data_IF_749651068589
#
_entry.id   IF_749651068589
#
_cell.length_a   1.000
_cell.length_b   1.000
_cell.length_c   1.000
_cell.angle_alpha   90.00
_cell.angle_beta   90.00
_cell.angle_gamma   90.00
#
_symmetry.space_group_name_H-M   'P 1'
#
loop_
_entity.id
_entity.type
_entity.pdbx_description
1 polymer ?
#
# COMPACT_ATOMS: atom_id res chain seq x y z
N UNK A 1 5.29 2.70 9.10
CA UNK A 1 6.22 1.80 7.95
C UNK A 1 5.61 1.95 6.60
N UNK A 2 6.47 2.87 5.79
CA UNK A 2 6.11 3.39 4.73
C UNK A 2 5.97 1.99 3.69
N UNK A 3 5.35 2.13 2.53
CA UNK A 3 5.14 1.22 1.50
C UNK A 3 4.98 1.76 -0.39
N UNK A 4 6.13 1.56 -0.84
CA UNK A 4 6.56 1.92 -1.87
C UNK A 4 5.94 0.78 -3.20
N UNK A 5 5.48 1.19 -4.32
CA UNK A 5 5.60 0.34 -5.57
C UNK A 5 6.96 -0.09 -6.08
N UNK A 6 6.69 -1.26 -7.24
CA UNK A 6 7.90 -2.05 -7.38
C UNK A 6 8.66 -0.48 -8.40
N UNK A 7 8.06 0.58 -8.83
CA UNK A 7 8.64 1.35 -9.39
C UNK A 7 9.47 2.40 -8.71
N UNK A 8 9.39 2.12 -7.25
CA UNK A 8 10.08 3.09 -6.04
C UNK A 8 8.82 4.28 -5.57
N UNK A 9 8.05 4.37 -6.21
CA UNK A 9 6.65 5.72 -6.08
C UNK A 9 6.44 4.98 -4.18
N UNK A 10 6.57 6.08 -3.25
CA UNK A 10 5.74 5.74 -2.49
C UNK A 10 4.73 5.82 -2.70
N UNK A 11 3.38 4.50 -2.30
CA UNK A 11 1.85 4.46 -2.44
C UNK A 11 1.41 4.75 -1.03
N UNK A 12 1.77 4.94 0.04
CA UNK A 12 1.60 5.01 1.23
C UNK A 12 2.69 4.94 2.45
N UNK A 13 1.98 4.64 3.66
CA UNK A 13 1.99 4.14 4.98
C UNK A 13 0.84 3.31 5.36
N UNK A 14 1.63 1.99 5.77
CA UNK A 14 0.96 1.52 6.82
C UNK A 14 0.47 1.91 7.98
N UNK A 15 -0.88 1.83 8.36
CA UNK A 15 -2.19 2.11 9.41
C UNK A 15 -1.90 1.07 10.32
N UNK A 16 -2.33 -0.14 9.72
CA UNK A 16 -2.72 -1.07 10.21
C UNK A 16 -2.41 -2.55 9.35
N UNK A 17 -2.46 -3.58 10.09
CA UNK A 17 -2.85 -5.35 9.27
C UNK A 17 -3.60 -5.57 9.82
N UNK A 18 -4.91 -6.01 8.79
CA UNK A 18 -5.89 -6.35 8.67
C UNK A 18 -6.06 -8.10 8.19
N UNK A 19 -6.12 -8.60 9.05
CA UNK A 19 -6.26 -10.18 8.01
C UNK A 19 -4.89 -10.52 7.30
N UNK A 20 -5.34 -10.69 5.80
CA UNK A 20 -4.19 -10.75 4.86
C UNK A 20 -4.63 -9.28 4.13
N UNK A 21 -4.46 -8.35 4.70
CA UNK A 21 -4.40 -6.75 3.80
C UNK A 21 -3.97 -5.38 4.54
N UNK A 22 -3.36 -4.83 3.88
CA UNK A 22 -2.15 -3.88 4.93
C UNK A 22 -3.44 -2.72 4.37
N UNK A 23 -3.61 -2.10 5.90
CA UNK A 23 -4.44 -1.23 6.04
C UNK A 23 -4.00 0.26 5.51
N UNK A 24 -3.94 1.33 4.60
CA UNK A 24 -3.10 2.51 4.57
C UNK A 24 -3.82 3.91 5.48
N UNK A 25 -2.65 4.54 5.49
CA UNK A 25 -3.27 6.00 6.28
C UNK A 25 -4.07 6.85 5.46
N UNK A 26 -5.26 7.24 6.10
CA UNK A 26 -6.33 8.00 5.08
C UNK A 26 -5.35 9.84 4.46
N UNK A 27 -4.11 9.97 5.79
CA UNK A 27 -3.11 11.38 5.46
C UNK A 27 -2.36 11.08 4.23
N UNK A 28 -1.81 10.18 3.97
CA UNK A 28 -0.70 10.20 3.05
C UNK A 28 -1.56 9.39 1.81
N UNK A 29 -3.00 9.36 1.69
CA UNK A 29 -3.64 9.04 0.69
C UNK A 29 -4.13 10.37 -0.34
N UNK A 30 -4.28 10.49 -1.84
CA UNK A 30 -4.52 11.50 -2.31
C UNK A 30 -6.08 11.97 -2.69
N UNK A 31 -6.64 10.79 -2.11
CA UNK A 31 -8.30 11.26 -1.83
C UNK A 31 -8.72 11.32 -0.33
N UNK A 32 -8.03 11.67 0.64
CA UNK A 32 -8.20 11.05 2.01
C UNK A 32 -9.15 10.34 2.43
N UNK A 33 -8.77 9.20 1.97
CA UNK A 33 -9.57 7.73 2.47
C UNK A 33 -8.31 6.74 2.78
N UNK A 34 -9.03 5.58 3.49
CA UNK A 34 -8.07 4.38 3.80
C UNK A 34 -7.99 3.55 2.53
N UNK A 35 -7.47 3.31 2.19
CA UNK A 35 -7.07 2.02 1.22
C UNK A 35 -6.36 0.91 2.16
N UNK A 36 -6.73 -0.33 1.13
CA UNK A 36 -6.32 -1.86 1.56
C UNK A 36 -5.55 -1.75 0.71
N UNK A 37 -4.17 -2.95 1.04
CA UNK A 37 -3.11 -3.25 -0.55
C UNK A 37 -3.61 -4.84 0.23
N UNK A 38 -3.70 -5.99 -0.43
CA UNK A 38 -3.42 -7.43 -0.09
C UNK A 38 -2.04 -7.92 0.21
N UNK A 39 -1.59 -8.58 1.02
CA UNK A 39 -0.30 -8.86 1.45
C UNK A 39 0.07 -9.48 0.36
N UNK A 40 -0.18 -9.91 -0.32
CA UNK A 40 -0.45 -11.27 -1.63
C UNK A 40 0.47 -10.15 -2.97
N UNK A 41 0.41 -9.01 -2.30
CA UNK A 41 1.37 -7.88 -3.79
C UNK A 41 2.68 -7.36 -3.06
N UNK A 42 2.73 -7.52 -1.95
CA UNK A 42 4.02 -7.81 -0.77
C UNK A 42 5.36 -8.62 -1.44
N UNK A 43 5.79 -7.87 -2.62
CA UNK A 43 7.35 -8.86 -2.87
C UNK A 43 8.36 -8.24 -2.00
N UNK A 44 8.85 -7.60 -1.19
CA UNK A 44 9.80 -7.23 -0.31
C UNK A 44 9.44 -6.99 1.33
N UNK A 45 9.83 -7.02 2.48
CA UNK A 45 9.98 -6.57 3.42
C UNK A 45 11.11 -6.13 3.95
N UNK A 46 11.55 -4.74 3.89
CA UNK A 46 12.81 -4.30 4.74
C UNK A 46 12.95 -3.23 5.63
N UNK A 47 13.46 -2.40 5.74
CA UNK A 47 12.92 -0.86 6.29
C UNK A 47 12.01 -0.08 5.65
N UNK A 48 10.93 -0.84 4.54
CA UNK A 48 10.02 -0.42 4.32
C UNK A 48 9.34 -1.27 3.41
N UNK A 49 7.98 -1.56 3.05
CA UNK A 49 7.14 -2.53 2.36
C UNK A 49 7.37 -2.30 0.49
N UNK A 50 8.09 -3.06 0.21
CA UNK A 50 7.56 -3.31 -1.38
C UNK A 50 6.86 -4.14 -2.32
N UNK A 51 5.96 -3.44 -3.25
CA UNK A 51 5.11 -3.86 -3.74
C UNK A 51 5.78 -4.72 -4.80
N UNK A 52 4.98 -5.54 -5.69
CA UNK A 52 5.14 -6.35 -6.99
C UNK A 52 4.80 -5.57 -8.23
N UNK A 53 3.52 -4.72 -7.12
CA UNK A 53 3.15 -3.72 -8.69
C UNK A 53 3.39 -2.47 -9.20
N UNK A 54 3.30 -2.17 -10.35
CA UNK A 54 3.43 -0.07 -10.09
C UNK A 54 2.49 0.59 -9.19
N UNK A 55 3.02 2.02 -9.12
CA UNK A 55 1.92 2.17 -8.18
C UNK A 55 0.80 2.81 -9.19
N UNK A 56 0.49 2.98 -10.40
CA UNK A 56 -0.74 2.88 -11.15
C UNK A 56 -1.67 1.75 -10.87
N UNK A 57 -0.86 0.82 -11.10
CA UNK A 57 -2.14 -0.37 -10.81
C UNK A 57 -2.51 -0.36 -9.09
N UNK A 58 -1.46 0.05 -8.74
CA UNK A 58 -1.93 -0.13 -7.05
C UNK A 58 -2.93 0.88 -6.83
N UNK A 59 -3.05 1.95 -7.44
CA UNK A 59 -4.04 3.20 -6.88
C UNK A 59 -5.49 2.43 -7.88
N UNK A 60 -5.18 1.82 -9.36
CA UNK A 60 -6.13 1.41 -9.68
C UNK A 60 -7.45 0.19 -9.21
N UNK A 61 -6.31 -0.61 -8.18
CA UNK A 61 -6.92 -1.77 -7.76
C UNK A 61 -6.99 -1.37 -6.10
N UNK A 62 -6.83 -0.06 -5.89
CA UNK A 62 -7.16 -0.31 -4.08
C UNK A 62 -8.70 -0.65 -4.03
N UNK A 63 -8.50 -1.27 -2.68
CA UNK A 63 -9.75 -1.66 -1.84
C UNK A 63 -10.29 -0.37 -1.02
N UNK A 64 -11.66 -0.25 -0.56
CA UNK A 64 -11.62 0.65 0.29
C UNK A 64 -11.69 -0.22 2.23
N UNK A 65 -10.89 0.72 3.01
CA UNK A 65 -10.74 0.19 3.60
C UNK A 65 -12.59 -0.04 5.17
#
# INVERSE_FOLDING_TARGET
MDVYASCGTKVGRVDHVEGDSIKLTRSDSPDGQHHRIPLSWVAKVHGHVHLDRDHVQVQDEWQPA
#
